data_IF_931550664755
#
_entry.id   IF_931550664755
#
_cell.length_a   1.000
_cell.length_b   1.000
_cell.length_c   1.000
_cell.angle_alpha   90.00
_cell.angle_beta   90.00
_cell.angle_gamma   90.00
#
_symmetry.space_group_name_H-M   'P 1'
#
loop_
_entity.id
_entity.type
_entity.pdbx_description
1 polymer ?
#
# COMPACT_ATOMS: atom_id res chain seq x y z
N UNK A 1 -45.45 13.72 -8.70
CA UNK A 1 -43.86 14.85 -9.08
C UNK A 1 -43.08 13.27 -9.30
N UNK A 2 -42.23 12.82 -10.36
CA UNK A 2 -41.28 12.04 -10.47
C UNK A 2 -39.90 12.04 -10.22
N UNK A 3 -39.93 11.49 -8.77
CA UNK A 3 -38.40 11.48 -8.23
C UNK A 3 -36.79 10.39 -9.00
N UNK A 4 -36.83 11.06 -10.17
CA UNK A 4 -35.18 10.46 -10.87
C UNK A 4 -33.81 10.04 -9.60
N UNK A 5 -34.74 8.56 -9.60
CA UNK A 5 -33.36 8.14 -8.95
C UNK A 5 -32.20 7.91 -10.29
N UNK A 6 -30.99 9.50 -9.99
CA UNK A 6 -29.82 9.36 -10.56
C UNK A 6 -28.69 8.47 -10.37
N UNK A 7 -28.92 6.96 -10.77
CA UNK A 7 -28.05 6.17 -11.08
C UNK A 7 -26.40 7.08 -11.57
N UNK A 8 -25.73 7.18 -10.63
CA UNK A 8 -24.71 7.29 -10.87
C UNK A 8 -23.97 6.21 -11.07
N UNK A 9 -23.92 5.91 -12.33
CA UNK A 9 -23.39 4.33 -13.03
C UNK A 9 -22.22 4.69 -12.31
N UNK A 10 -21.41 3.83 -11.43
CA UNK A 10 -20.79 4.09 -10.72
C UNK A 10 -19.32 3.85 -11.75
N UNK A 11 -18.66 4.47 -12.76
CA UNK A 11 -17.43 4.27 -13.44
C UNK A 11 -16.38 3.85 -12.79
N UNK A 12 -16.23 2.24 -12.94
CA UNK A 12 -15.18 2.08 -12.18
C UNK A 12 -14.31 2.44 -13.15
N UNK A 13 -13.15 3.20 -12.42
CA UNK A 13 -12.55 4.29 -12.88
C UNK A 13 -10.96 2.92 -13.55
N UNK A 14 -10.79 1.82 -13.06
CA UNK A 14 -10.24 0.56 -13.53
C UNK A 14 -10.82 -0.67 -13.84
N UNK A 15 -12.02 0.14 -14.45
CA UNK A 15 -12.53 -1.25 -15.76
C UNK A 15 -11.68 -1.35 -16.86
N UNK A 16 -11.34 -3.15 -16.96
CA UNK A 16 -10.53 -3.47 -17.81
C UNK A 16 -10.63 -2.68 -19.24
N UNK A 17 -9.65 -2.60 -19.99
CA UNK A 17 -9.66 -1.43 -20.97
C UNK A 17 -10.32 -2.62 -22.31
N UNK A 18 -11.01 -1.53 -23.42
CA UNK A 18 -11.97 -2.31 -24.26
C UNK A 18 -11.18 -2.96 -25.43
N UNK A 19 -10.21 -2.19 -25.63
CA UNK A 19 -8.84 -2.27 -26.48
C UNK A 19 -7.78 -3.18 -26.31
N UNK A 20 -7.37 -3.88 -26.73
CA UNK A 20 -5.91 -4.24 -26.38
C UNK A 20 -4.96 -3.48 -28.12
N UNK A 21 -3.39 -3.27 -27.62
CA UNK A 21 -2.81 -2.67 -28.05
C UNK A 21 -2.74 -3.84 -29.74
N UNK A 22 -3.06 -3.17 -30.91
CA UNK A 22 -3.04 -4.21 -32.21
C UNK A 22 -1.69 -4.86 -32.63
N UNK A 23 -1.39 -5.87 -32.68
CA UNK A 23 0.03 -6.33 -33.06
C UNK A 23 0.43 -5.87 -34.51
N UNK A 24 -0.27 -5.22 -35.32
CA UNK A 24 -0.02 -4.98 -36.82
C UNK A 24 0.60 -3.75 -37.01
N UNK A 25 0.81 -3.18 -36.16
CA UNK A 25 2.03 -2.05 -36.07
C UNK A 25 3.56 -2.46 -35.85
N UNK A 26 4.48 -1.91 -37.02
CA UNK A 26 5.64 -2.07 -37.14
C UNK A 26 6.48 -2.01 -35.91
N UNK A 27 6.21 -1.66 -34.89
CA UNK A 27 6.91 -0.76 -33.36
C UNK A 27 6.67 -2.14 -32.08
N UNK A 28 5.64 -3.17 -32.38
CA UNK A 28 5.06 -4.19 -31.54
C UNK A 28 4.86 -5.58 -31.49
N UNK A 29 5.81 -6.23 -30.88
CA UNK A 29 5.82 -8.20 -30.47
C UNK A 29 4.84 -8.66 -30.03
N UNK A 30 4.22 -9.73 -29.91
CA UNK A 30 3.11 -10.62 -29.41
C UNK A 30 3.81 -10.70 -27.91
N UNK A 31 5.03 -10.75 -27.80
CA UNK A 31 5.73 -10.91 -26.21
C UNK A 31 4.83 -9.47 -24.83
N UNK A 32 5.73 -8.52 -26.28
CA UNK A 32 4.87 -7.50 -25.98
C UNK A 32 3.54 -7.02 -25.02
N UNK A 33 2.44 -7.78 -26.13
CA UNK A 33 1.29 -7.50 -25.90
C UNK A 33 0.99 -8.20 -24.73
N UNK A 34 1.32 -9.30 -24.81
CA UNK A 34 0.84 -10.22 -23.61
C UNK A 34 1.66 -9.96 -22.54
N UNK A 35 2.70 -9.21 -22.24
CA UNK A 35 3.45 -8.56 -21.11
C UNK A 35 2.77 -7.33 -20.33
N UNK A 36 2.01 -7.00 -21.80
CA UNK A 36 0.86 -5.84 -21.34
C UNK A 36 -0.40 -6.36 -20.58
N UNK A 37 -1.05 -7.39 -20.97
CA UNK A 37 -2.21 -7.71 -20.55
C UNK A 37 -2.12 -8.27 -18.99
N UNK A 38 -0.86 -8.73 -18.87
CA UNK A 38 -0.43 -8.89 -17.23
C UNK A 38 0.28 -7.77 -16.27
N UNK A 39 0.42 -6.75 -16.95
CA UNK A 39 0.60 -5.44 -16.11
C UNK A 39 -0.47 -4.89 -15.68
N UNK A 40 -1.40 -4.42 -16.89
CA UNK A 40 -2.50 -3.84 -16.64
C UNK A 40 -3.82 -4.26 -15.56
N UNK A 41 -3.35 -5.92 -15.52
CA UNK A 41 -3.87 -6.62 -14.32
C UNK A 41 -3.52 -6.42 -13.06
N UNK A 42 -2.17 -6.70 -13.30
CA UNK A 42 -1.13 -6.24 -12.01
C UNK A 42 -1.97 -4.60 -11.50
N UNK A 43 -1.58 -3.92 -12.05
CA UNK A 43 -1.86 -2.35 -11.96
C UNK A 43 -3.32 -1.97 -11.38
N UNK A 44 -4.02 -2.51 -12.04
CA UNK A 44 -5.67 -2.40 -11.36
C UNK A 44 -5.86 -3.10 -10.35
N UNK A 45 -4.86 -4.02 -9.82
CA UNK A 45 -5.10 -4.66 -8.21
C UNK A 45 -4.12 -3.88 -7.29
N UNK A 46 -3.24 -3.28 -7.82
CA UNK A 46 -2.65 -2.67 -6.63
C UNK A 46 -3.20 -1.24 -6.28
N UNK A 47 -3.45 -0.77 -7.78
CA UNK A 47 -4.65 0.92 -7.44
C UNK A 47 -6.22 0.41 -6.61
N UNK A 48 -6.52 -0.56 -7.14
CA UNK A 48 -7.86 -0.52 -6.13
C UNK A 48 -7.39 -1.14 -4.82
N UNK A 49 -6.25 -1.98 -4.32
CA UNK A 49 -6.04 -2.47 -3.17
C UNK A 49 -5.45 -1.19 -1.82
N UNK A 50 -5.03 0.05 -3.16
CA UNK A 50 -4.77 1.02 -1.94
C UNK A 50 -5.15 2.55 -2.36
N UNK A 51 -6.48 2.13 -3.36
CA UNK A 51 -7.30 3.65 -3.26
C UNK A 51 -6.46 4.61 -4.16
N UNK A 52 -5.89 3.83 -5.12
CA UNK A 52 -5.16 5.15 -6.08
C UNK A 52 -6.04 5.61 -7.14
N UNK A 53 -5.87 6.94 -7.71
CA UNK A 53 -5.65 7.29 -8.21
C UNK A 53 -5.47 7.25 -10.13
N UNK A 54 -5.46 7.35 -11.27
CA UNK A 54 -4.69 6.69 -12.49
C UNK A 54 -3.57 8.03 -12.55
N UNK A 55 -4.26 9.31 -12.25
CA UNK A 55 -2.87 9.93 -11.97
C UNK A 55 -2.14 9.92 -10.93
N UNK A 56 -2.11 9.22 -9.78
CA UNK A 56 -1.27 9.06 -9.02
C UNK A 56 -0.71 7.95 -9.25
N UNK A 57 -1.02 6.51 -9.66
CA UNK A 57 -0.37 5.84 -10.31
C UNK A 57 1.22 6.15 -11.70
N UNK A 58 0.30 7.04 -12.45
CA UNK A 58 0.80 8.06 -13.32
C UNK A 58 2.51 8.17 -12.92
N UNK A 59 2.20 8.65 -11.65
CA UNK A 59 2.79 9.88 -11.17
C UNK A 59 4.13 9.08 -10.43
N UNK A 60 3.34 7.79 -9.90
CA UNK A 60 4.62 6.61 -8.82
C UNK A 60 5.31 5.93 -9.93
N UNK A 61 4.81 5.74 -11.41
CA UNK A 61 5.27 5.27 -12.47
C UNK A 61 6.42 6.20 -12.71
N UNK A 62 6.50 7.22 -12.95
CA UNK A 62 7.24 8.17 -13.48
C UNK A 62 7.19 8.26 -14.91
N UNK A 63 5.56 8.27 -15.21
CA UNK A 63 4.75 8.40 -16.59
C UNK A 63 3.97 9.58 -16.59
N UNK A 64 4.12 10.25 -17.93
CA UNK A 64 3.42 11.00 -17.97
C UNK A 64 1.79 10.98 -17.80
N UNK A 65 0.56 11.44 -17.24
CA UNK A 65 -0.39 11.57 -17.10
C UNK A 65 -1.13 10.69 -18.60
N UNK A 66 -0.98 11.95 -19.31
CA UNK A 66 -1.55 11.68 -20.68
C UNK A 66 -0.94 10.05 -21.45
N UNK A 67 0.26 9.90 -21.11
CA UNK A 67 0.83 8.37 -21.76
C UNK A 67 0.23 7.32 -21.12
N UNK A 68 0.55 7.71 -20.01
CA UNK A 68 -0.14 6.21 -18.89
C UNK A 68 -1.93 5.69 -19.17
N UNK A 69 -2.35 6.76 -19.36
CA UNK A 69 -3.77 6.75 -20.19
C UNK A 69 -3.87 5.71 -20.91
N UNK A 70 -3.22 6.68 -22.46
CA UNK A 70 -3.12 5.88 -23.68
C UNK A 70 -2.77 4.49 -23.41
N UNK A 71 -1.78 4.24 -22.76
CA UNK A 71 -0.94 3.34 -22.55
C UNK A 71 -1.78 2.02 -21.74
N UNK A 72 -2.91 2.32 -20.83
CA UNK A 72 -3.71 1.75 -20.32
C UNK A 72 -4.82 1.64 -21.25
N UNK A 73 -5.36 2.23 -21.86
CA UNK A 73 -6.31 2.13 -22.78
C UNK A 73 -5.70 1.43 -23.88
N UNK A 74 -4.61 0.97 -24.27
CA UNK A 74 -4.20 0.16 -24.80
C UNK A 74 -4.22 0.84 -26.48
N UNK A 75 -4.26 1.75 -26.72
CA UNK A 75 -4.45 2.57 -27.90
C UNK A 75 -2.68 3.90 -28.31
N UNK A 76 -2.17 3.37 -27.25
CA UNK A 76 -0.75 4.14 -27.06
C UNK A 76 -0.03 3.76 -28.56
N UNK A 77 0.44 4.77 -29.66
CA UNK A 77 0.97 4.45 -30.58
C UNK A 77 2.57 4.26 -30.48
N UNK A 78 3.06 4.45 -29.25
CA UNK A 78 4.82 4.79 -29.29
C UNK A 78 4.83 3.48 -29.29
N UNK A 79 6.79 2.80 -28.74
CA UNK A 79 6.86 1.70 -28.34
C UNK A 79 6.87 1.14 -27.22
N UNK A 80 5.80 0.36 -27.14
CA UNK A 80 4.90 -0.26 -26.21
C UNK A 80 5.91 -1.04 -25.32
N UNK A 81 6.90 -1.83 -25.58
CA UNK A 81 7.82 -2.39 -24.45
C UNK A 81 8.74 -1.27 -23.81
N UNK A 82 9.31 -0.58 -24.28
CA UNK A 82 10.01 0.65 -23.33
C UNK A 82 8.82 1.02 -22.12
N UNK A 83 7.48 1.50 -22.50
CA UNK A 83 6.30 1.72 -21.42
C UNK A 83 6.33 0.67 -20.24
N UNK A 84 6.20 -0.88 -20.96
CA UNK A 84 6.08 -2.01 -20.30
C UNK A 84 7.38 -2.04 -19.21
N UNK A 85 8.53 -1.80 -19.59
CA UNK A 85 9.25 -2.34 -18.79
C UNK A 85 9.41 -1.26 -17.33
N UNK A 86 8.84 0.00 -17.60
CA UNK A 86 8.55 1.26 -16.94
C UNK A 86 7.79 1.01 -15.52
N UNK A 87 6.66 0.07 -16.24
CA UNK A 87 5.80 -0.23 -15.49
C UNK A 87 6.36 -1.52 -14.93
N UNK A 88 6.65 -2.57 -15.20
CA UNK A 88 7.03 -3.90 -14.55
C UNK A 88 8.19 -3.23 -13.52
N UNK A 89 8.98 -2.47 -13.74
CA UNK A 89 10.27 -1.85 -12.89
C UNK A 89 9.24 -1.67 -11.55
N UNK A 90 8.51 -1.08 -11.58
CA UNK A 90 7.63 0.01 -10.79
C UNK A 90 6.92 -1.39 -9.55
N UNK A 91 6.34 -1.70 -10.80
CA UNK A 91 5.37 -3.20 -9.95
C UNK A 91 6.25 -4.05 -9.00
N UNK A 92 8.14 -4.26 -9.96
CA UNK A 92 8.74 -5.57 -8.99
C UNK A 92 9.21 -4.31 -7.66
N UNK A 93 9.78 -3.15 -7.85
CA UNK A 93 9.46 -2.10 -6.83
C UNK A 93 8.85 -2.30 -5.62
N UNK A 94 7.58 -2.32 -5.98
CA UNK A 94 6.66 -2.37 -5.21
C UNK A 94 7.13 -3.77 -4.20
N UNK A 95 6.66 -4.53 -4.73
CA UNK A 95 7.01 -6.31 -4.43
C UNK A 95 8.11 -6.38 -3.17
N UNK A 96 9.08 -6.10 -3.66
CA UNK A 96 10.41 -6.06 -2.95
C UNK A 96 10.09 -5.21 -1.72
N UNK A 97 9.52 -3.87 -1.67
CA UNK A 97 9.04 -2.80 -0.40
C UNK A 97 7.95 -3.88 0.23
N UNK A 98 6.95 -3.73 -0.15
CA UNK A 98 6.09 -5.22 0.31
C UNK A 98 6.53 -6.42 0.99
N UNK A 99 7.38 -6.90 0.25
CA UNK A 99 8.19 -8.52 0.58
C UNK A 99 9.16 -8.06 2.13
N UNK A 100 10.13 -6.93 1.81
CA UNK A 100 10.90 -6.43 3.11
C UNK A 100 9.69 -5.80 4.51
N UNK A 101 8.76 -5.33 4.05
CA UNK A 101 7.70 -4.88 5.21
C UNK A 101 6.87 -5.81 5.35
N UNK A 102 6.77 -7.25 5.10
CA UNK A 102 6.75 -8.33 5.64
C UNK A 102 8.07 -9.14 6.71
N UNK A 103 8.74 -8.50 6.18
CA UNK A 103 10.10 -9.30 6.93
C UNK A 103 10.44 -8.15 8.14
N UNK A 104 9.69 -7.47 8.33
CA UNK A 104 9.91 -6.24 9.21
C UNK A 104 8.71 -6.41 10.57
N UNK A 105 9.69 -7.41 11.44
CA UNK A 105 8.69 -7.60 12.89
C UNK A 105 7.75 -6.42 13.39
N UNK A 106 6.35 -6.23 13.23
CA UNK A 106 6.20 -4.93 13.72
C UNK A 106 6.36 -4.70 15.02
N UNK A 107 6.88 -2.97 15.67
CA UNK A 107 6.90 -2.74 17.12
C UNK A 107 6.38 -3.40 18.01
N UNK A 108 6.86 -4.19 18.99
CA UNK A 108 6.25 -4.38 19.71
C UNK A 108 5.71 -3.34 20.26
N UNK A 109 4.12 -3.57 20.72
CA UNK A 109 3.36 -2.39 21.34
C UNK A 109 4.03 -1.67 22.41
N UNK A 110 4.43 -2.69 23.47
CA UNK A 110 5.14 -2.57 24.66
C UNK A 110 6.70 -3.11 25.08
N UNK A 111 7.91 -2.59 25.34
CA UNK A 111 8.92 -3.95 25.13
C UNK A 111 9.04 -3.75 27.30
N UNK A 112 8.62 -4.78 27.69
CA UNK A 112 9.26 -4.96 29.18
C UNK A 112 10.65 -4.80 29.61
N UNK A 113 10.99 -3.48 29.64
CA UNK A 113 12.28 -3.42 30.33
C UNK A 113 12.55 -3.73 31.91
N UNK A 114 13.58 -3.46 32.14
CA UNK A 114 14.07 -4.02 33.26
C UNK A 114 12.84 -3.50 34.62
N UNK A 115 12.80 -1.84 34.33
CA UNK A 115 12.16 -0.66 35.25
C UNK A 115 11.22 -1.05 35.08
N UNK A 116 10.32 -1.82 33.91
CA UNK A 116 8.88 -2.06 33.68
C UNK A 116 8.90 -3.28 34.74
N UNK A 117 9.22 -4.46 34.78
CA UNK A 117 9.49 -5.15 35.64
C UNK A 117 9.31 -4.90 36.89
N UNK A 118 10.01 -4.43 37.32
CA UNK A 118 10.50 -3.83 38.86
C UNK A 118 9.25 -2.94 39.18
N UNK A 119 8.64 -1.95 38.09
CA UNK A 119 7.18 -1.26 38.79
C UNK A 119 6.17 -2.24 38.84
N UNK A 120 6.09 -3.52 37.80
CA UNK A 120 4.87 -4.13 37.77
C UNK A 120 4.83 -5.14 39.15
N UNK A 121 5.98 -5.39 39.57
CA UNK A 121 6.20 -6.58 40.33
C UNK A 121 6.00 -5.48 41.97
N UNK A 122 6.47 -4.19 42.43
CA UNK A 122 6.03 -3.32 42.99
C UNK A 122 4.38 -3.36 43.27
N UNK A 123 3.62 -2.83 42.41
CA UNK A 123 2.26 -2.83 42.30
C UNK A 123 1.65 -3.69 42.26
N UNK A 124 1.89 -5.10 42.12
CA UNK A 124 1.70 -6.66 42.06
C UNK A 124 1.55 -6.92 43.56
N UNK A 125 2.49 -6.74 44.35
CA UNK A 125 2.55 -6.94 45.67
C UNK A 125 1.50 -5.65 46.93
N UNK A 126 1.85 -4.01 46.13
CA UNK A 126 1.01 -3.50 46.69
C UNK A 126 -0.58 -3.98 46.67
N UNK A 127 -1.09 -4.31 45.33
CA UNK A 127 -2.28 -5.22 45.24
C UNK A 127 -3.22 -5.92 45.99
N UNK A 128 -1.92 -7.17 46.48
CA UNK A 128 -1.87 -8.32 47.00
C UNK A 128 -2.31 -7.94 48.34
N UNK A 129 -1.61 -7.18 49.39
CA UNK A 129 -1.24 -6.71 50.50
C UNK A 129 -2.45 -5.55 51.05
N UNK A 130 -3.05 -5.22 49.83
CA UNK A 130 -3.96 -3.63 49.90
C UNK A 130 -3.75 -2.37 50.42
N UNK A 131 -2.51 -2.39 49.60
CA UNK A 131 -1.30 -1.13 50.40
C UNK A 131 -1.04 0.16 49.36
N UNK A 132 -0.93 1.40 49.61
CA UNK A 132 -0.25 2.08 48.57
C UNK A 132 1.02 2.36 48.67
N UNK A 133 1.86 2.33 47.37
CA UNK A 133 3.23 2.42 46.54
C UNK A 133 3.43 3.59 46.09
N UNK A 134 5.01 4.51 46.43
CA UNK A 134 4.65 5.28 45.86
C UNK A 134 6.33 5.35 45.15
N UNK A 135 6.38 5.20 43.39
CA UNK A 135 7.36 4.56 42.72
C UNK A 135 8.34 6.13 42.12
N UNK A 136 9.46 6.47 42.42
CA UNK A 136 10.33 7.71 42.10
C UNK A 136 11.31 7.50 41.49
N UNK A 137 10.56 7.14 39.95
CA UNK A 137 11.84 7.38 38.63
C UNK A 137 12.20 8.70 37.72
N UNK A 138 13.23 8.79 37.47
CA UNK A 138 13.77 10.19 36.53
C UNK A 138 12.77 10.37 35.40
N UNK A 139 12.55 11.20 34.45
CA UNK A 139 11.32 11.44 33.08
C UNK A 139 12.13 10.44 32.31
N UNK A 140 11.54 9.77 31.68
CA UNK A 140 11.73 9.24 30.20
C UNK A 140 11.77 7.96 30.58
N UNK A 141 12.06 7.12 31.99
CA UNK A 141 11.77 6.06 32.56
C UNK A 141 10.99 4.75 31.73
N UNK A 142 9.70 5.21 31.13
CA UNK A 142 8.56 4.49 30.89
C UNK A 142 7.40 4.52 32.02
N UNK A 143 7.62 4.98 33.37
CA UNK A 143 6.66 5.07 34.62
C UNK A 143 5.18 5.03 33.78
N UNK A 144 5.04 6.01 33.02
CA UNK A 144 3.59 5.97 32.74
C UNK A 144 3.07 5.02 31.28
N UNK A 145 4.12 4.54 30.98
CA UNK A 145 3.77 3.36 29.64
C UNK A 145 3.63 2.35 30.22
N UNK A 146 4.36 1.80 31.42
CA UNK A 146 4.17 0.75 32.11
C UNK A 146 3.25 0.66 33.35
N UNK A 147 2.27 1.79 33.82
CA UNK A 147 0.97 1.66 34.56
C UNK A 147 0.32 1.93 33.17
N UNK A 148 0.07 1.78 32.17
CA UNK A 148 -0.81 1.55 30.97
C UNK A 148 -0.85 0.01 30.41
N UNK A 149 -0.20 -1.04 31.10
CA UNK A 149 0.15 -2.03 30.34
C UNK A 149 0.34 -2.71 31.92
N UNK A 150 -0.18 -2.39 33.12
CA UNK A 150 0.14 -3.86 34.47
C UNK A 150 -2.06 -4.06 34.05
#
# INVERSE_FOLDING_TARGET
>A
MKNAINATVDKNPWARPKNQPSGTAQNRNSDDIALWNELVDSVRALAQMNDWTKAEVARRIGMPDGTFSQWYAGSYAGQLGKQNAKVHQWIEALKETAGLLKMIPEKPAFQRNRIASEIIDTLTLAQSTGDMVMITLDAGNGKTKTCRHT
#
